data_IF_447782549685
#
_entry.id   IF_447782549685
#
_cell.length_a   1.000
_cell.length_b   1.000
_cell.length_c   1.000
_cell.angle_alpha   90.00
_cell.angle_beta   90.00
_cell.angle_gamma   90.00
#
_symmetry.space_group_name_H-M   'P 1'
#
loop_
_entity.id
_entity.type
_entity.pdbx_description
1 polymer ?
#
# COMPACT_ATOMS: atom_id res chain seq x y z
N UNK A 1 -7.95 -11.98 15.91
CA UNK A 1 -7.20 -11.40 16.88
C UNK A 1 -5.91 -10.80 16.56
N UNK A 2 -4.81 -11.73 16.94
CA UNK A 2 -3.21 -11.85 16.76
C UNK A 2 -2.58 -12.02 14.82
N UNK A 3 -3.49 -11.54 14.08
CA UNK A 3 -2.85 -11.56 12.93
C UNK A 3 -2.64 -10.61 12.04
N UNK A 4 -1.14 -10.91 11.69
CA UNK A 4 -0.38 -10.17 10.79
C UNK A 4 -0.54 -10.33 8.82
N UNK A 5 -1.15 -9.52 8.28
CA UNK A 5 -1.37 -9.58 6.69
C UNK A 5 -0.44 -9.24 6.09
N UNK A 6 0.26 -9.47 6.01
CA UNK A 6 1.39 -9.10 4.79
C UNK A 6 1.05 -9.04 3.21
N UNK A 7 0.83 -8.27 2.81
CA UNK A 7 0.77 -7.75 0.98
C UNK A 7 2.04 -7.63 -0.22
N UNK A 8 2.73 -8.29 -0.11
CA UNK A 8 3.84 -7.81 -1.09
C UNK A 8 3.13 -7.63 -2.22
N UNK A 9 4.21 -7.04 -3.09
CA UNK A 9 4.11 -6.01 -4.55
C UNK A 9 5.13 -6.70 -5.45
N UNK A 10 5.98 -7.00 -4.76
CA UNK A 10 7.25 -7.36 -5.68
C UNK A 10 8.56 -9.01 -5.26
N UNK A 11 9.27 -9.17 -5.73
CA UNK A 11 9.88 -10.13 -5.16
C UNK A 11 11.05 -9.55 -3.75
N UNK A 12 11.20 -8.38 -3.84
CA UNK A 12 12.28 -7.98 -2.44
C UNK A 12 11.14 -7.84 -1.43
N UNK A 13 10.29 -7.06 -1.72
CA UNK A 13 8.99 -7.44 -0.73
C UNK A 13 8.25 -8.70 0.03
N UNK A 14 8.39 -9.56 -1.04
CA UNK A 14 7.84 -10.90 -0.35
C UNK A 14 9.26 -11.38 0.15
N UNK A 15 10.13 -11.21 0.14
CA UNK A 15 11.72 -11.95 0.38
C UNK A 15 11.33 -11.04 1.76
N UNK A 16 11.29 -9.72 1.95
CA UNK A 16 11.05 -9.39 3.76
C UNK A 16 9.57 -9.74 4.53
N UNK A 17 8.66 -9.70 3.64
CA UNK A 17 7.22 -10.38 4.37
C UNK A 17 8.06 -11.68 5.01
N UNK A 18 8.44 -12.49 4.61
CA UNK A 18 8.80 -13.92 4.82
C UNK A 18 9.46 -13.98 5.95
N UNK A 19 10.45 -13.04 5.90
CA UNK A 19 11.64 -12.55 6.88
C UNK A 19 10.88 -12.17 8.17
N UNK A 20 9.64 -11.24 8.03
CA UNK A 20 9.77 -10.29 9.07
C UNK A 20 8.19 -11.74 9.99
N UNK A 21 7.39 -12.30 9.04
CA UNK A 21 6.46 -12.82 9.58
C UNK A 21 7.80 -14.47 10.49
N UNK A 22 8.47 -15.08 9.67
CA UNK A 22 9.06 -16.11 10.45
C UNK A 22 9.78 -14.93 11.91
N UNK A 23 10.02 -14.04 12.35
CA UNK A 23 10.65 -13.56 13.61
C UNK A 23 8.78 -12.63 14.11
N UNK A 24 7.78 -12.83 13.72
CA UNK A 24 6.31 -12.00 14.54
C UNK A 24 5.54 -13.40 14.86
N UNK A 25 5.41 -13.59 16.16
CA UNK A 25 4.24 -14.25 17.09
C UNK A 25 2.46 -14.04 16.10
N UNK A 26 2.33 -15.07 16.37
CA UNK A 26 0.65 -15.17 15.91
C UNK A 26 0.72 -15.62 14.72
N UNK A 27 -0.35 -15.53 14.11
CA UNK A 27 -0.90 -15.63 13.01
C UNK A 27 -0.52 -15.05 11.77
N UNK A 28 0.54 -15.49 10.55
CA UNK A 28 0.53 -14.40 9.81
C UNK A 28 0.40 -15.06 8.68
N UNK A 29 -0.11 -13.84 7.51
CA UNK A 29 -0.65 -14.23 6.23
C UNK A 29 0.17 -13.40 5.28
N UNK A 30 0.45 -14.21 3.95
CA UNK A 30 1.05 -13.54 3.09
C UNK A 30 0.59 -13.62 2.18
N UNK A 31 -0.23 -12.29 1.12
CA UNK A 31 -0.32 -12.90 0.36
C UNK A 31 -0.05 -12.53 -0.84
N UNK A 32 0.71 -13.81 -1.58
CA UNK A 32 1.45 -13.73 -2.97
C UNK A 32 0.22 -13.86 -4.34
N UNK A 33 1.34 -13.39 -5.78
CA UNK A 33 0.42 -13.37 -6.60
C UNK A 33 1.14 -14.42 -7.66
N UNK A 34 0.01 -14.57 -8.67
CA UNK A 34 1.10 -16.01 -9.93
C UNK A 34 1.27 -14.67 -10.91
N UNK A 35 1.14 -13.32 -11.27
CA UNK A 35 1.59 -12.90 -12.81
C UNK A 35 3.19 -12.15 -12.13
N UNK A 36 4.13 -12.56 -12.67
CA UNK A 36 5.10 -11.86 -12.99
C UNK A 36 4.76 -9.74 -12.72
N UNK A 37 5.62 -9.62 -12.05
CA UNK A 37 5.32 -7.98 -11.76
C UNK A 37 6.84 -7.22 -11.67
N UNK A 38 7.06 -6.45 -12.00
CA UNK A 38 8.29 -5.49 -11.62
C UNK A 38 8.63 -5.19 -10.36
N UNK A 39 10.17 -5.28 -10.20
CA UNK A 39 10.91 -5.24 -8.70
C UNK A 39 10.97 -3.76 -8.87
N UNK A 40 10.31 -3.18 -7.96
CA UNK A 40 10.11 -1.73 -7.37
C UNK A 40 11.37 -1.47 -6.32
N UNK A 41 11.26 -1.69 -5.50
CA UNK A 41 12.15 -1.31 -4.88
C UNK A 41 13.88 -1.63 -4.30
N UNK A 42 14.84 -1.55 -3.73
CA UNK A 42 16.28 -2.01 -4.03
C UNK A 42 16.45 -3.28 -2.96
N UNK A 43 17.21 -3.86 -3.05
CA UNK A 43 17.02 -4.72 -2.34
C UNK A 43 17.29 -4.88 -0.92
N UNK A 44 18.22 -3.70 -0.53
CA UNK A 44 18.55 -3.31 0.69
C UNK A 44 17.29 -2.59 0.91
N UNK A 45 15.96 -2.34 0.57
CA UNK A 45 14.77 -1.85 0.90
C UNK A 45 14.66 -2.36 2.62
N UNK A 46 14.47 -1.16 3.75
CA UNK A 46 14.12 -1.85 4.65
C UNK A 46 12.08 -1.91 4.99
N UNK A 47 11.75 -2.71 5.37
CA UNK A 47 10.37 -3.35 5.34
C UNK A 47 10.35 -3.22 6.92
N UNK A 48 8.77 -2.55 7.70
CA UNK A 48 8.70 -2.90 8.85
C UNK A 48 7.04 -3.44 8.97
N UNK A 49 6.52 -4.12 9.71
CA UNK A 49 5.30 -4.09 9.88
C UNK A 49 4.61 -2.74 10.77
N UNK A 50 3.36 -2.77 10.00
CA UNK A 50 2.64 -1.71 10.27
C UNK A 50 3.70 -0.23 9.44
N UNK A 51 4.14 0.00 9.04
CA UNK A 51 4.19 1.35 8.03
C UNK A 51 4.25 0.95 6.48
N UNK A 52 4.14 1.89 6.14
CA UNK A 52 3.38 2.26 4.47
C UNK A 52 4.44 2.61 3.55
N UNK A 53 4.46 2.58 2.38
CA UNK A 53 5.46 3.53 1.70
C UNK A 53 4.55 4.10 0.60
N UNK A 54 5.01 5.49 0.67
CA UNK A 54 5.03 6.40 -0.17
C UNK A 54 5.98 6.57 -1.21
N UNK A 55 5.37 5.60 -2.29
CA UNK A 55 6.18 5.04 -3.26
C UNK A 55 6.00 6.21 -4.68
N UNK A 56 5.17 6.92 -4.62
CA UNK A 56 5.21 8.54 -5.58
C UNK A 56 4.72 9.08 -4.90
N UNK A 57 5.37 11.36 -4.91
CA UNK A 57 4.63 11.88 -3.87
C UNK A 57 4.89 13.26 -4.97
N UNK A 58 4.50 14.48 -4.74
CA UNK A 58 4.98 15.64 -5.75
C UNK A 58 3.94 16.26 -4.36
N UNK A 59 4.64 18.03 -4.59
CA UNK A 59 3.77 19.03 -3.77
C UNK A 59 2.32 19.27 -4.58
N UNK A 60 2.18 19.14 -6.06
CA UNK A 60 0.85 19.18 -6.52
C UNK A 60 0.32 17.76 -6.29
N UNK A 61 0.10 17.28 -5.74
CA UNK A 61 -0.60 15.69 -5.96
C UNK A 61 -2.30 16.25 -5.10
N UNK A 62 -3.21 15.57 -6.03
CA UNK A 62 -4.86 15.63 -5.78
C UNK A 62 -5.37 14.86 -5.05
N UNK A 63 -4.66 13.75 -5.37
CA UNK A 63 -5.49 12.24 -4.78
C UNK A 63 -4.46 11.69 -4.38
N UNK A 64 -4.81 10.70 -2.87
CA UNK A 64 -3.91 9.68 -2.72
C UNK A 64 -4.34 8.40 -2.91
N UNK A 65 -3.63 7.39 -3.84
CA UNK A 65 -4.09 6.13 -3.96
C UNK A 65 -3.55 5.02 -3.47
N UNK A 66 -4.13 4.36 -3.03
CA UNK A 66 -3.62 2.86 -1.96
C UNK A 66 -3.38 2.01 -2.87
N UNK A 67 -2.85 1.27 -3.26
CA UNK A 67 -2.84 -0.06 -3.95
C UNK A 67 -2.08 -1.26 -3.16
N UNK A 68 -2.34 -2.33 -3.56
CA UNK A 68 -1.76 -3.59 -3.19
C UNK A 68 -1.71 -4.54 -4.37
N UNK A 69 -0.38 -5.26 -3.82
CA UNK A 69 0.12 -6.48 -4.67
C UNK A 69 -0.04 -5.73 -5.88
N UNK A 70 -0.83 -6.36 -7.17
CA UNK A 70 -1.16 -6.08 -8.54
C UNK A 70 -1.48 -4.91 -8.74
N UNK A 71 -2.86 -4.59 -7.84
CA UNK A 71 -3.39 -2.74 -8.23
C UNK A 71 -1.69 -1.83 -8.17
N UNK A 72 -1.31 -2.21 -7.14
CA UNK A 72 0.02 -0.80 -7.07
C UNK A 72 0.83 -0.72 -7.95
N UNK A 73 0.99 -1.89 -8.95
CA UNK A 73 1.49 -1.50 -10.49
C UNK A 73 0.88 -0.64 -11.30
N UNK A 74 -0.43 -1.22 -11.25
CA UNK A 74 -1.56 -0.26 -12.02
C UNK A 74 -2.27 1.31 -11.82
N UNK A 75 -2.10 1.54 -10.21
CA UNK A 75 -2.08 2.96 -9.46
C UNK A 75 -0.67 3.64 -10.13
N UNK A 76 1.06 2.80 -10.41
CA UNK A 76 1.88 3.57 -10.62
C UNK A 76 1.99 3.76 -12.23
N UNK A 77 1.24 3.18 -13.47
CA UNK A 77 1.15 3.13 -14.40
C UNK A 77 0.03 4.49 -15.06
N UNK A 78 -1.32 4.20 -13.69
CA UNK A 78 -2.24 5.28 -13.76
C UNK A 78 -1.46 6.67 -13.31
N UNK A 79 -0.48 6.76 -12.41
CA UNK A 79 0.02 8.25 -11.59
C UNK A 79 1.40 8.74 -13.01
N UNK A 80 2.26 7.76 -14.33
CA UNK A 80 2.34 8.30 -15.15
C UNK A 80 1.39 8.55 -16.12
N UNK A 81 0.75 7.91 -16.10
CA UNK A 81 0.00 8.22 -17.63
C UNK A 81 -1.10 9.88 -16.71
N UNK A 82 -1.91 9.77 -15.89
CA UNK A 82 -2.30 11.32 -15.47
C UNK A 82 -1.21 12.15 -15.03
N UNK A 83 -0.17 12.05 -14.81
CA UNK A 83 1.16 13.06 -14.96
C UNK A 83 1.11 13.51 -16.45
N UNK A 84 0.80 13.20 -17.37
CA UNK A 84 0.71 13.51 -18.23
C UNK A 84 -0.37 14.60 -19.12
N UNK A 85 -1.07 14.38 -18.07
CA UNK A 85 -1.86 14.95 -18.55
C UNK A 85 -2.30 16.43 -17.36
N UNK A 86 -1.26 16.28 -16.40
CA UNK A 86 -1.17 17.65 -15.68
C UNK A 86 -1.92 17.26 -14.18
N UNK A 87 -2.67 15.97 -14.03
CA UNK A 87 -2.58 15.33 -13.01
C UNK A 87 -2.53 14.61 -11.84
N UNK A 88 -1.80 15.20 -10.90
CA UNK A 88 -0.37 13.95 -10.00
C UNK A 88 -1.06 13.34 -8.95
N UNK A 89 -0.98 12.45 -8.47
CA UNK A 89 -1.81 11.43 -7.85
C UNK A 89 -0.28 11.40 -7.09
N UNK A 90 -0.54 10.91 -5.41
CA UNK A 90 0.18 10.24 -4.68
C UNK A 90 0.13 8.61 -4.61
N UNK A 91 0.85 8.05 -4.43
CA UNK A 91 0.19 5.93 -4.57
C UNK A 91 1.30 5.88 -3.18
N UNK A 92 0.85 4.99 -2.56
CA UNK A 92 0.96 4.73 -1.38
C UNK A 92 0.57 3.17 -1.65
N UNK A 93 2.03 2.38 -1.18
CA UNK A 93 1.78 1.27 -0.47
C UNK A 93 2.03 0.64 0.78
N UNK A 94 0.55 -0.07 1.23
CA UNK A 94 0.40 -0.26 2.63
C UNK A 94 1.91 -1.60 3.33
N UNK A 95 2.18 -2.42 2.39
CA UNK A 95 2.91 -3.30 2.87
C UNK A 95 2.08 -4.56 3.82
N UNK A 96 1.62 -3.94 4.51
CA UNK A 96 0.83 -4.95 5.72
C UNK A 96 -0.35 -4.33 5.70
N UNK A 97 -1.60 -5.24 5.76
CA UNK A 97 -3.14 -4.50 5.63
C UNK A 97 -3.47 -4.51 7.00
N UNK A 98 -2.50 -5.55 7.49
CA UNK A 98 -2.73 -5.37 9.61
C UNK A 98 -1.35 -5.47 10.21
N UNK A 99 -1.29 -4.89 10.82
CA UNK A 99 -1.72 -3.54 11.08
C UNK A 99 -1.67 -2.38 10.37
N UNK A 100 -2.22 -1.47 9.84
CA UNK A 100 -2.53 -0.60 8.95
C UNK A 100 -1.89 0.13 9.29
N UNK A 101 -0.89 1.16 8.67
CA UNK A 101 -0.16 2.70 9.13
C UNK A 101 -1.17 3.76 8.59
N UNK A 102 -2.02 3.62 9.76
CA UNK A 102 -2.96 4.50 9.53
C UNK A 102 -2.30 6.38 9.69
N UNK A 103 -1.33 6.98 10.14
CA UNK A 103 -0.59 7.72 10.41
C UNK A 103 -0.09 8.41 9.16
N UNK A 104 0.34 7.58 7.92
CA UNK A 104 0.93 7.47 6.96
C UNK A 104 -0.09 8.32 6.16
N UNK A 105 -1.48 7.13 6.37
CA UNK A 105 -2.33 7.49 5.17
C UNK A 105 -2.70 8.33 5.22
N UNK A 106 -3.32 9.35 6.57
CA UNK A 106 -4.00 10.20 7.06
C UNK A 106 -2.96 11.29 6.59
N UNK A 107 -1.74 11.54 6.95
CA UNK A 107 -0.83 12.85 6.69
C UNK A 107 -0.71 12.66 5.26
N UNK A 108 -0.89 11.48 4.70
CA UNK A 108 -1.11 11.57 2.90
C UNK A 108 -2.79 11.98 2.39
N UNK A 109 -3.25 11.89 2.48
CA UNK A 109 -4.60 12.50 2.50
C UNK A 109 -4.72 13.59 2.25
N UNK A 110 -4.48 14.43 3.63
CA UNK A 110 -4.52 15.45 4.85
C UNK A 110 -3.54 16.42 3.14
N UNK A 111 -2.31 15.82 2.73
CA UNK A 111 -1.53 16.54 1.81
C UNK A 111 -2.52 16.73 0.62
N UNK A 112 -3.07 15.66 0.02
CA UNK A 112 -4.28 15.83 -1.01
C UNK A 112 -4.67 16.61 -1.31
N UNK A 113 -5.53 17.20 -0.28
CA UNK A 113 -6.76 17.97 -0.06
C UNK A 113 -7.92 17.02 0.20
N UNK A 114 -7.53 15.64 1.31
CA UNK A 114 -8.78 14.70 1.57
C UNK A 114 -9.29 14.01 1.17
N UNK A 115 -8.63 13.79 -0.21
CA UNK A 115 -9.36 12.89 -1.75
C UNK A 115 -8.25 11.31 -1.27
N UNK A 116 -9.08 10.37 -0.98
CA UNK A 116 -8.22 8.53 -1.02
C UNK A 116 -9.07 8.13 -1.88
N UNK A 117 -8.11 7.44 -2.70
CA UNK A 117 -8.78 5.93 -3.44
C UNK A 117 -8.26 4.73 -2.92
N UNK A 118 -8.84 4.10 -2.66
CA UNK A 118 -8.16 2.71 -2.66
C UNK A 118 -8.35 1.63 -3.65
N UNK A 119 -7.74 1.45 -4.27
CA UNK A 119 -7.58 -0.03 -5.11
C UNK A 119 -7.25 -1.40 -4.76
N UNK A 120 -7.66 -2.61 -5.34
CA UNK A 120 -7.60 -3.67 -4.68
C UNK A 120 -8.01 -5.14 -5.61
N UNK A 121 -7.26 -5.69 -5.50
CA UNK A 121 -7.99 -7.35 -6.39
C UNK A 121 -8.55 -7.98 -5.26
N UNK A 122 -9.32 -7.59 -4.56
CA UNK A 122 -10.40 -8.02 -3.36
C UNK A 122 -11.92 -7.89 -3.42
N UNK A 123 -12.21 -8.41 -2.54
CA UNK A 123 -14.20 -8.19 -2.57
C UNK A 123 -13.64 -6.58 -1.86
N UNK A 124 -15.10 -6.13 -2.06
CA UNK A 124 -15.21 -4.35 -1.07
C UNK A 124 -15.25 -4.64 0.16
N UNK A 125 -15.63 -5.77 0.69
CA UNK A 125 -15.63 -6.02 2.16
C UNK A 125 -14.34 -6.89 2.89
N UNK A 126 -14.22 -6.22 4.03
CA UNK A 126 -13.15 -6.57 5.11
C UNK A 126 -11.71 -6.40 4.26
N UNK A 127 -11.66 -5.88 3.57
CA UNK A 127 -10.36 -5.49 2.33
C UNK A 127 -9.39 -4.35 3.13
N UNK A 128 -8.87 -3.76 1.76
CA UNK A 128 -7.98 -2.68 1.88
C UNK A 128 -8.87 -1.42 1.84
N UNK A 129 -10.06 -1.27 1.52
CA UNK A 129 -10.70 -0.71 1.22
C UNK A 129 -11.70 -0.09 2.84
N UNK A 130 -12.17 -0.67 3.35
CA UNK A 130 -12.44 -0.83 4.65
C UNK A 130 -11.56 -0.49 5.95
N UNK A 131 -9.95 -1.41 5.63
CA UNK A 131 -9.23 -1.37 6.41
C UNK A 131 -8.80 0.39 6.61
N UNK A 132 -8.36 0.85 5.10
CA UNK A 132 -8.75 2.48 5.12
C UNK A 132 -9.55 3.23 5.61
N UNK A 133 -11.23 2.91 5.45
CA UNK A 133 -12.43 4.31 5.74
C UNK A 133 -12.08 3.65 7.47
N UNK A 134 -11.81 2.57 7.81
CA UNK A 134 -11.69 2.76 9.81
C UNK A 134 -10.51 4.02 10.17
N UNK A 135 -9.80 3.76 9.93
CA UNK A 135 -8.23 4.75 9.58
C UNK A 135 -8.16 6.00 9.42
N UNK A 136 -9.06 6.57 8.73
CA UNK A 136 -9.18 7.72 8.07
C UNK A 136 -10.59 8.24 9.07
N UNK A 137 -11.76 7.47 9.34
CA UNK A 137 -13.30 7.82 9.61
C UNK A 137 -12.99 8.14 11.29
N UNK A 138 -12.14 8.31 11.83
CA UNK A 138 -11.22 8.68 13.08
C UNK A 138 -10.89 9.78 13.32
N UNK A 139 -10.57 10.85 12.39
CA UNK A 139 -9.92 11.59 12.14
C UNK A 139 -10.86 13.13 11.21
#
# INVERSE_FOLDING_TARGET
PTCTGFYPRDGVSTERSVELAANTKGICFIRTRRPDTAVIYNPEEKFEIGKAKVVRQSSKDQVTVIGAGVTLHEALAAHDQLAKEGVNIRVIDPFTIKPLDASTIVASARATGGRVITVEDHYKEGGLGEAVLSAVGEE
#
